data_IF_965120972569
#
_entry.id   IF_965120972569
#
_cell.length_a   1.000
_cell.length_b   1.000
_cell.length_c   1.000
_cell.angle_alpha   90.00
_cell.angle_beta   90.00
_cell.angle_gamma   90.00
#
_symmetry.space_group_name_H-M   'P 1'
#
loop_
_entity.id
_entity.type
_entity.pdbx_description
1 polymer ?
#
# COMPACT_ATOMS: atom_id res chain seq x y z
N UNK A 1 -5.72 28.69 -33.88
CA UNK A 1 -6.80 28.17 -32.91
C UNK A 1 -5.97 27.26 -31.77
N UNK A 2 -6.96 28.47 -30.70
CA UNK A 2 -5.68 28.31 -29.50
C UNK A 2 -6.24 26.53 -29.34
N UNK A 3 -5.85 25.51 -28.91
CA UNK A 3 -5.90 24.62 -27.76
C UNK A 3 -6.35 25.05 -26.83
N UNK A 4 -7.75 25.77 -26.03
CA UNK A 4 -7.73 26.18 -24.73
C UNK A 4 -7.51 24.61 -23.86
N UNK A 5 -6.74 25.22 -23.06
CA UNK A 5 -6.47 24.28 -21.85
C UNK A 5 -7.57 23.79 -21.41
N UNK A 6 -7.57 22.22 -21.83
CA UNK A 6 -8.94 20.88 -21.54
C UNK A 6 -8.58 21.28 -20.61
N UNK A 7 -9.01 21.39 -18.98
CA UNK A 7 -9.19 20.93 -17.53
C UNK A 7 -9.66 19.60 -18.11
N UNK A 8 -8.22 19.02 -18.45
CA UNK A 8 -8.22 17.37 -17.81
C UNK A 8 -9.08 16.72 -16.51
N UNK A 9 -9.74 16.40 -17.12
CA UNK A 9 -10.96 15.88 -15.42
C UNK A 9 -9.74 15.08 -14.86
N UNK A 10 -9.91 16.00 -13.62
CA UNK A 10 -9.19 14.79 -12.60
C UNK A 10 -9.85 13.20 -12.65
N UNK A 11 -9.10 12.75 -13.18
CA UNK A 11 -9.76 11.31 -13.29
C UNK A 11 -10.02 10.49 -12.09
N UNK A 12 -10.84 9.69 -11.54
CA UNK A 12 -10.66 9.65 -10.30
C UNK A 12 -10.72 8.20 -10.72
N UNK A 13 -9.25 7.47 -10.26
CA UNK A 13 -8.72 6.10 -10.92
C UNK A 13 -9.35 5.12 -9.85
N UNK A 14 -9.79 5.49 -8.58
CA UNK A 14 -9.95 4.80 -7.45
C UNK A 14 -11.76 4.62 -7.62
N UNK A 15 -12.61 5.34 -8.02
CA UNK A 15 -13.95 5.39 -8.55
C UNK A 15 -14.50 4.41 -10.05
N UNK A 16 -12.88 4.59 -10.71
CA UNK A 16 -12.92 4.09 -12.16
C UNK A 16 -12.71 2.72 -12.41
N UNK A 17 -12.16 2.40 -10.80
CA UNK A 17 -11.40 0.83 -10.95
C UNK A 17 -10.40 0.73 -11.89
N UNK A 18 -9.94 1.75 -11.56
CA UNK A 18 -8.07 1.68 -12.94
C UNK A 18 -7.22 2.18 -11.91
N UNK A 19 -7.21 1.91 -10.60
CA UNK A 19 -6.03 2.13 -9.68
C UNK A 19 -5.50 0.36 -9.76
N UNK A 20 -4.58 0.11 -9.54
CA UNK A 20 -3.78 -0.84 -9.21
C UNK A 20 -3.33 -1.14 -7.65
N UNK A 21 -4.00 -0.70 -7.11
CA UNK A 21 -4.00 -1.14 -5.67
C UNK A 21 -4.01 -2.01 -5.06
N UNK A 22 -3.73 -2.68 -3.61
CA UNK A 22 -3.54 -3.86 -3.50
C UNK A 22 -5.12 -4.33 -2.71
N UNK A 23 -5.35 -5.65 -2.82
CA UNK A 23 -6.80 -5.58 -1.97
C UNK A 23 -7.14 -4.75 -0.60
N UNK A 24 -5.60 -5.18 -0.01
CA UNK A 24 -5.44 -4.65 1.28
C UNK A 24 -5.16 -3.62 1.71
N UNK A 25 -5.08 -2.88 0.35
CA UNK A 25 -5.06 -1.03 0.42
C UNK A 25 -5.72 -0.39 -0.05
N UNK A 26 -6.36 1.05 0.69
CA UNK A 26 -6.85 1.79 0.33
C UNK A 26 -6.50 2.55 -0.94
N UNK A 27 -7.50 2.72 -1.89
CA UNK A 27 -7.33 4.20 -2.54
C UNK A 27 -7.42 5.22 -2.23
N UNK A 28 -6.36 6.41 -2.44
CA UNK A 28 -6.85 7.65 -2.52
C UNK A 28 -6.43 8.74 -3.42
N UNK A 29 -7.17 9.17 -4.21
CA UNK A 29 -7.68 9.72 -5.31
C UNK A 29 -6.66 11.31 -4.83
N UNK A 30 -5.81 11.80 -5.95
CA UNK A 30 -4.87 13.25 -6.11
C UNK A 30 -5.06 13.58 -6.99
N UNK A 31 -4.56 15.00 -6.68
CA UNK A 31 -4.82 16.06 -8.02
C UNK A 31 -3.75 15.78 -9.12
N UNK A 32 -2.62 14.97 -9.21
CA UNK A 32 -2.30 14.56 -10.54
C UNK A 32 -2.11 12.66 -10.17
N UNK A 33 -3.63 12.19 -10.59
CA UNK A 33 -3.37 10.97 -10.23
C UNK A 33 -4.01 9.84 -9.01
N UNK A 34 -3.15 8.98 -8.59
CA UNK A 34 -3.78 7.97 -7.06
C UNK A 34 -2.53 7.63 -6.42
N UNK A 35 -3.06 7.47 -5.19
CA UNK A 35 -2.01 7.25 -4.14
C UNK A 35 -2.51 5.37 -3.80
N UNK A 36 -1.77 4.44 -3.36
CA UNK A 36 -2.65 3.54 -2.77
C UNK A 36 -1.86 3.57 -1.45
N UNK A 37 -2.60 3.06 0.15
CA UNK A 37 -1.77 3.62 1.51
C UNK A 37 -2.14 2.07 1.81
N UNK A 38 -1.20 0.83 2.48
CA UNK A 38 -1.70 -0.32 2.96
C UNK A 38 -2.69 -0.18 4.27
N UNK A 39 -3.69 -1.07 3.99
CA UNK A 39 -4.58 -1.11 5.30
C UNK A 39 -4.09 -1.44 6.67
N UNK A 40 -3.95 -0.54 8.17
CA UNK A 40 -4.18 -0.24 9.35
C UNK A 40 -3.68 -2.47 9.93
N UNK A 41 -2.06 -2.74 10.08
CA UNK A 41 -1.88 -4.04 10.16
C UNK A 41 -1.23 -4.59 8.80
N UNK A 42 -1.21 -4.44 7.76
CA UNK A 42 -0.90 -4.09 6.81
C UNK A 42 0.74 -3.49 6.77
N UNK A 43 1.44 -4.07 6.16
CA UNK A 43 3.45 -3.84 5.93
C UNK A 43 3.47 -3.63 4.36
N UNK A 44 3.71 -2.67 3.29
CA UNK A 44 4.39 -2.79 1.92
C UNK A 44 5.23 -3.07 2.11
N UNK A 45 5.19 -3.76 0.98
CA UNK A 45 6.37 -4.79 0.67
C UNK A 45 6.80 -4.53 -0.68
N UNK A 46 5.92 -3.29 -1.38
CA UNK A 46 5.97 -3.75 -3.22
C UNK A 46 7.37 -3.11 -3.33
N UNK A 47 7.53 -3.63 -4.61
CA UNK A 47 9.18 -3.29 -5.30
C UNK A 47 9.80 -2.03 -5.23
N UNK A 48 8.89 -0.82 -5.67
CA UNK A 48 8.90 0.26 -5.32
C UNK A 48 8.17 1.59 -4.42
N UNK A 49 8.28 0.94 -3.14
CA UNK A 49 7.25 1.48 -2.12
C UNK A 49 7.56 3.33 -2.09
N UNK A 50 8.31 3.79 -2.94
CA UNK A 50 8.34 4.95 -2.89
C UNK A 50 7.75 5.60 -3.96
N UNK A 51 7.64 4.79 -5.11
CA UNK A 51 6.58 5.66 -6.17
C UNK A 51 5.55 4.85 -6.11
N UNK A 52 5.63 3.67 -6.03
CA UNK A 52 4.07 2.75 -5.94
C UNK A 52 3.96 2.29 -4.95
N UNK A 53 3.75 2.87 -3.68
CA UNK A 53 3.33 2.19 -2.86
C UNK A 53 1.82 1.60 -2.37
N UNK A 54 1.45 0.52 -1.46
CA UNK A 54 0.46 -0.02 -1.31
C UNK A 54 0.22 -1.06 -2.67
N UNK A 55 1.30 -1.53 -3.35
CA UNK A 55 0.93 -2.50 -4.57
C UNK A 55 0.59 -4.00 -4.08
N UNK A 56 1.70 -4.46 -2.89
CA UNK A 56 2.00 -5.31 -2.23
C UNK A 56 1.86 -5.03 -0.96
N UNK A 57 0.73 -6.03 -0.11
CA UNK A 57 0.23 -5.49 1.82
C UNK A 57 0.45 -6.69 1.85
N UNK A 58 1.48 -7.04 3.15
CA UNK A 58 1.76 -7.75 3.27
C UNK A 58 1.02 -8.25 4.99
N UNK A 59 0.28 -8.73 5.93
CA UNK A 59 -0.24 -8.47 6.78
C UNK A 59 0.94 -8.98 7.76
N UNK A 60 1.48 -7.94 8.63
CA UNK A 60 1.96 -8.12 10.08
C UNK A 60 1.09 -9.63 10.64
N UNK A 61 1.82 -11.23 10.31
CA UNK A 61 1.65 -11.81 10.70
C UNK A 61 2.23 -11.71 12.42
N UNK A 62 1.29 -11.27 13.13
CA UNK A 62 1.16 -10.49 14.60
C UNK A 62 0.99 -12.20 15.00
N UNK A 63 2.10 -13.11 14.74
CA UNK A 63 1.59 -14.93 15.43
C UNK A 63 1.65 -14.86 17.04
N UNK A 64 0.52 -13.74 17.86
CA UNK A 64 0.36 -13.68 18.85
C UNK A 64 0.14 -15.13 19.58
N UNK A 65 0.91 -15.64 20.71
CA UNK A 65 0.45 -16.73 21.52
C UNK A 65 0.49 -18.11 20.50
N UNK A 66 1.78 -18.75 20.51
CA UNK A 66 2.08 -19.88 20.45
C UNK A 66 3.76 -19.89 21.60
N UNK A 67 3.49 -19.58 23.03
CA UNK A 67 3.85 -20.37 23.36
C UNK A 67 4.48 -22.32 23.45
N UNK A 68 5.22 -22.33 22.55
CA UNK A 68 5.82 -23.49 22.76
C UNK A 68 7.35 -23.78 22.36
N UNK A 69 7.78 -23.76 23.68
CA UNK A 69 9.23 -24.49 23.56
C UNK A 69 9.80 -25.81 22.71
N UNK A 70 10.31 -25.28 21.60
CA UNK A 70 11.70 -26.41 20.70
C UNK A 70 11.89 -26.13 19.65
N UNK A 71 12.73 -25.17 19.75
CA UNK A 71 14.10 -24.86 18.53
C UNK A 71 13.55 -24.17 17.29
N UNK A 72 14.80 -22.79 16.89
CA UNK A 72 15.33 -22.22 16.18
C UNK A 72 14.38 -21.45 15.37
N UNK A 73 14.43 -20.62 14.99
CA UNK A 73 15.26 -19.33 13.84
C UNK A 73 14.72 -17.96 14.31
N UNK A 74 16.35 -17.20 14.65
CA UNK A 74 16.32 -15.93 14.44
C UNK A 74 15.71 -14.68 13.99
N UNK A 75 14.97 -13.55 14.73
CA UNK A 75 16.03 -12.39 14.60
C UNK A 75 15.47 -11.06 15.19
N UNK A 76 16.49 -10.82 16.17
CA UNK A 76 16.83 -9.51 17.13
C UNK A 76 15.90 -8.00 16.48
N UNK A 77 15.29 -7.76 17.67
CA UNK A 77 14.82 -5.93 17.85
C UNK A 77 14.56 -5.51 19.10
N UNK A 78 15.84 -5.84 19.55
CA UNK A 78 15.67 -5.15 21.13
C UNK A 78 15.63 -3.69 20.51
N UNK A 79 14.33 -3.06 21.42
CA UNK A 79 14.29 -2.09 21.27
C UNK A 79 14.57 -1.13 22.62
N UNK A 80 15.32 -0.83 22.71
CA UNK A 80 15.90 0.54 23.42
C UNK A 80 15.13 1.68 23.50
#
# INVERSE_FOLDING_TARGET
MLFSRLLLPVVNECSAGLADCDPNADCIDVTNGYTCQCQNGFKDVSNDPINKPGRICAQRKCETSIFVFEGVEWDYSEVE
#
